data_IF_794669971494
#
_entry.id   IF_794669971494
#
_cell.length_a   1.000
_cell.length_b   1.000
_cell.length_c   1.000
_cell.angle_alpha   90.00
_cell.angle_beta   90.00
_cell.angle_gamma   90.00
#
_symmetry.space_group_name_H-M   'P 1'
#
loop_
_entity.id
_entity.type
_entity.pdbx_description
1 polymer ?
#
# COMPACT_ATOMS: atom_id res chain seq x y z
N UNK A 1 20.39 -55.44 -38.00
CA UNK A 1 20.27 -55.17 -36.77
C UNK A 1 20.29 -55.81 -35.55
N UNK A 2 20.17 -57.12 -35.76
CA UNK A 2 20.42 -58.53 -34.38
C UNK A 2 21.45 -58.70 -34.04
N UNK A 3 23.00 -58.67 -35.04
CA UNK A 3 24.16 -58.46 -34.93
C UNK A 3 24.89 -57.21 -34.95
N UNK A 4 24.15 -56.29 -34.54
CA UNK A 4 24.51 -55.54 -33.57
C UNK A 4 24.57 -54.73 -32.23
N UNK A 5 23.21 -56.00 -31.81
CA UNK A 5 22.66 -56.03 -30.39
C UNK A 5 23.81 -56.59 -29.86
N UNK A 6 24.46 -57.87 -30.78
CA UNK A 6 25.26 -58.97 -29.99
C UNK A 6 26.55 -58.33 -29.77
N UNK A 7 27.20 -57.72 -30.98
CA UNK A 7 28.41 -56.83 -30.53
C UNK A 7 28.55 -55.85 -29.46
N UNK A 8 28.04 -55.16 -29.08
CA UNK A 8 27.32 -54.38 -27.93
C UNK A 8 27.22 -54.94 -26.70
N UNK A 9 26.87 -55.90 -26.77
CA UNK A 9 26.76 -57.17 -25.51
C UNK A 9 28.07 -57.89 -25.20
N UNK A 10 28.38 -58.17 -25.90
CA UNK A 10 29.88 -58.43 -26.16
C UNK A 10 30.91 -57.40 -25.80
N UNK A 11 30.74 -55.78 -26.21
CA UNK A 11 31.55 -55.33 -25.33
C UNK A 11 31.36 -54.58 -24.22
N UNK A 12 29.98 -54.97 -23.52
CA UNK A 12 29.68 -54.65 -22.30
C UNK A 12 30.15 -55.82 -21.20
N UNK A 13 30.11 -56.86 -21.93
CA UNK A 13 30.31 -57.90 -21.26
C UNK A 13 32.31 -58.13 -20.72
N UNK A 14 32.86 -57.28 -21.82
CA UNK A 14 34.35 -57.55 -21.73
C UNK A 14 34.78 -56.21 -20.67
N UNK A 15 34.24 -55.21 -20.60
CA UNK A 15 34.47 -54.23 -19.80
C UNK A 15 34.20 -54.52 -18.51
N UNK A 16 33.10 -55.81 -17.94
CA UNK A 16 33.13 -55.97 -16.72
C UNK A 16 33.96 -56.98 -15.93
N UNK A 17 35.03 -57.67 -17.00
CA UNK A 17 35.58 -58.41 -16.42
C UNK A 17 37.36 -58.12 -16.56
N UNK A 18 37.40 -56.64 -16.12
CA UNK A 18 38.87 -56.12 -16.23
C UNK A 18 39.09 -55.45 -14.93
N UNK A 19 37.90 -55.41 -13.88
CA UNK A 19 38.24 -54.66 -12.69
C UNK A 19 38.55 -55.65 -11.50
N UNK A 20 40.24 -55.87 -11.33
CA UNK A 20 40.67 -56.34 -9.99
C UNK A 20 40.00 -55.50 -9.07
N UNK A 21 39.25 -56.42 -8.13
CA UNK A 21 39.26 -55.50 -6.54
C UNK A 21 39.62 -54.00 -6.04
N UNK A 22 38.84 -53.34 -6.83
CA UNK A 22 38.82 -51.88 -6.06
C UNK A 22 37.12 -52.19 -5.93
N UNK A 23 37.18 -51.70 -4.47
CA UNK A 23 35.57 -51.77 -3.97
C UNK A 23 34.59 -50.93 -4.66
N UNK A 24 33.85 -51.01 -5.48
CA UNK A 24 32.52 -50.44 -5.84
C UNK A 24 31.99 -49.64 -4.51
N UNK A 25 32.51 -48.40 -4.34
CA UNK A 25 32.14 -47.56 -3.91
C UNK A 25 29.97 -47.08 -3.85
N UNK A 26 29.50 -47.70 -3.63
CA UNK A 26 28.48 -48.26 -3.72
C UNK A 26 27.89 -46.81 -3.10
N UNK A 27 27.95 -45.73 -4.45
CA UNK A 27 27.35 -44.07 -3.72
C UNK A 27 25.70 -44.01 -3.32
N UNK A 28 25.93 -44.13 -1.95
CA UNK A 28 24.73 -44.20 -1.48
C UNK A 28 23.85 -43.05 -1.76
N UNK A 29 22.49 -43.17 -2.18
CA UNK A 29 21.96 -42.09 -2.60
C UNK A 29 20.56 -41.46 -1.41
N UNK A 30 20.66 -40.43 -1.39
CA UNK A 30 19.18 -40.32 -0.70
C UNK A 30 18.07 -39.08 -1.29
N UNK A 31 17.67 -38.75 -0.89
CA UNK A 31 16.90 -37.32 -1.34
C UNK A 31 16.25 -36.63 -0.33
N UNK A 32 15.64 -35.80 -1.49
CA UNK A 32 14.82 -34.16 0.02
C UNK A 32 13.55 -34.01 -0.66
N UNK A 33 12.52 -33.78 0.33
CA UNK A 33 11.05 -33.25 -0.35
C UNK A 33 11.05 -32.02 0.83
N UNK A 34 11.06 -31.21 -0.39
CA UNK A 34 10.70 -29.66 0.05
C UNK A 34 9.64 -29.21 -0.25
N UNK A 35 8.77 -28.77 1.03
CA UNK A 35 7.95 -28.12 1.42
C UNK A 35 7.91 -26.62 1.25
N UNK A 36 7.37 -26.03 0.66
CA UNK A 36 7.37 -24.73 0.61
C UNK A 36 6.10 -23.86 0.69
N UNK A 37 5.92 -23.50 1.72
CA UNK A 37 4.94 -22.48 2.05
C UNK A 37 4.60 -20.73 1.39
N UNK A 38 4.38 -20.72 0.25
CA UNK A 38 3.36 -19.62 -0.39
C UNK A 38 2.94 -18.33 -0.18
N UNK A 39 2.24 -18.69 0.80
CA UNK A 39 2.02 -17.38 1.46
C UNK A 39 2.46 -16.54 2.81
N UNK A 40 4.05 -16.75 2.78
CA UNK A 40 4.51 -15.73 4.11
C UNK A 40 5.14 -14.40 3.51
N UNK A 41 5.43 -14.35 1.95
CA UNK A 41 5.98 -13.11 1.40
C UNK A 41 4.84 -12.35 1.70
N UNK A 42 3.41 -12.57 1.01
CA UNK A 42 2.48 -11.89 1.16
C UNK A 42 1.95 -11.37 1.84
N UNK A 43 1.97 -12.22 3.40
CA UNK A 43 1.81 -11.50 4.67
C UNK A 43 2.88 -10.62 5.26
N UNK A 44 3.72 -11.00 5.19
CA UNK A 44 4.93 -9.90 5.28
C UNK A 44 4.38 -7.99 4.90
N UNK A 45 3.48 -8.48 3.43
CA UNK A 45 3.24 -6.75 3.44
C UNK A 45 1.69 -6.53 3.50
N UNK A 46 1.12 -7.59 4.17
CA UNK A 46 -0.59 -8.04 4.17
C UNK A 46 -1.40 -7.72 3.02
N UNK A 47 -0.66 -8.85 1.90
CA UNK A 47 -1.35 -8.78 0.57
C UNK A 47 -2.29 -9.95 0.68
N UNK A 48 -3.29 -9.50 -0.51
CA UNK A 48 -4.42 -10.56 -0.45
C UNK A 48 -4.11 -11.21 -2.16
N UNK A 49 -3.36 -12.48 -1.71
CA UNK A 49 -2.56 -13.24 -2.95
C UNK A 49 -3.66 -13.60 -4.09
N UNK A 50 -5.11 -13.53 -2.98
CA UNK A 50 -6.91 -13.67 -4.07
C UNK A 50 -7.32 -12.47 -4.89
N UNK A 51 -7.16 -11.51 -4.56
CA UNK A 51 -7.37 -10.53 -5.95
C UNK A 51 -5.94 -10.27 -6.67
N UNK A 52 -5.07 -10.52 -6.31
CA UNK A 52 -4.02 -10.37 -7.39
C UNK A 52 -4.42 -11.00 -8.72
N UNK A 53 -4.60 -12.62 -8.11
CA UNK A 53 -4.33 -13.75 -9.49
C UNK A 53 -5.99 -14.19 -9.62
N UNK A 54 -7.02 -13.01 -9.26
CA UNK A 54 -8.37 -13.32 -9.71
C UNK A 54 -8.68 -13.59 -10.85
N UNK A 55 -7.96 -12.48 -12.00
CA UNK A 55 -8.30 -12.39 -13.55
C UNK A 55 -7.58 -13.63 -14.38
N UNK A 56 -6.52 -14.30 -13.38
CA UNK A 56 -5.12 -15.23 -13.91
C UNK A 56 -4.43 -15.12 -15.07
N UNK A 57 -4.33 -13.68 -14.99
CA UNK A 57 -3.24 -12.88 -15.60
C UNK A 57 -1.76 -13.40 -15.22
N UNK A 58 -1.62 -13.10 -13.67
CA UNK A 58 -0.72 -13.54 -12.98
C UNK A 58 -0.69 -14.99 -12.01
N UNK A 59 0.20 -15.54 -11.98
CA UNK A 59 0.83 -16.67 -11.17
C UNK A 59 1.74 -16.19 -10.23
N UNK A 60 1.64 -17.39 -9.05
CA UNK A 60 2.89 -17.60 -7.98
C UNK A 60 4.00 -18.60 -8.64
N UNK A 61 5.31 -18.12 -8.99
CA UNK A 61 6.05 -19.00 -9.58
C UNK A 61 7.38 -19.13 -8.05
N UNK A 62 7.70 -20.58 -8.05
CA UNK A 62 8.35 -20.96 -7.10
C UNK A 62 9.11 -21.77 -7.48
N UNK A 63 10.88 -20.88 -7.28
CA UNK A 63 11.86 -21.58 -8.15
C UNK A 63 12.56 -21.96 -6.57
N UNK A 64 13.37 -23.64 -7.10
CA UNK A 64 13.96 -24.40 -6.41
C UNK A 64 15.41 -24.54 -6.67
N UNK A 65 16.78 -23.79 -6.08
CA UNK A 65 17.62 -24.34 -6.55
C UNK A 65 18.59 -25.27 -5.65
N UNK A 66 19.19 -26.25 -6.00
CA UNK A 66 19.99 -27.16 -5.11
C UNK A 66 21.26 -27.19 -5.55
N UNK A 67 22.27 -26.46 -4.40
CA UNK A 67 23.77 -26.26 -5.22
C UNK A 67 24.94 -27.60 -3.92
N UNK A 68 25.72 -27.94 -4.50
CA UNK A 68 26.25 -28.87 -4.03
C UNK A 68 27.15 -27.95 -2.62
N UNK A 69 28.30 -28.60 -2.08
CA UNK A 69 28.78 -28.04 -1.28
C UNK A 69 30.12 -27.03 -1.35
N UNK A 70 30.60 -27.07 -2.82
CA UNK A 70 31.53 -26.24 -3.42
C UNK A 70 30.00 -24.61 -4.26
N UNK A 71 28.97 -24.80 -3.68
CA UNK A 71 28.19 -23.96 -4.29
C UNK A 71 28.06 -24.23 -5.98
N UNK A 72 27.73 -25.25 -6.52
CA UNK A 72 27.73 -25.32 -8.42
C UNK A 72 26.20 -26.55 -7.82
N UNK A 73 25.38 -25.74 -9.15
CA UNK A 73 24.26 -26.29 -9.39
C UNK A 73 24.37 -27.99 -9.28
N UNK A 74 22.98 -28.58 -8.39
CA UNK A 74 23.27 -29.89 -9.33
C UNK A 74 21.88 -30.15 -9.60
N UNK A 75 20.77 -29.49 -9.12
CA UNK A 75 19.35 -30.01 -9.68
C UNK A 75 18.79 -28.18 -9.62
N UNK A 76 16.97 -28.32 -10.48
CA UNK A 76 16.81 -26.87 -10.64
C UNK A 76 15.13 -27.66 -10.50
N UNK A 77 14.09 -27.12 -9.52
CA UNK A 77 12.83 -27.17 -9.54
C UNK A 77 11.71 -25.93 -9.68
N UNK A 78 11.10 -26.27 -10.74
CA UNK A 78 10.07 -24.60 -10.37
C UNK A 78 8.58 -25.34 -10.79
N UNK A 79 7.77 -24.55 -10.16
CA UNK A 79 6.21 -24.72 -9.66
C UNK A 79 5.51 -23.36 -10.13
N UNK A 80 4.69 -23.08 -11.15
CA UNK A 80 3.35 -21.95 -10.83
C UNK A 80 2.46 -22.33 -10.68
N UNK A 81 1.70 -21.51 -9.80
CA UNK A 81 0.38 -22.11 -8.96
C UNK A 81 -0.65 -20.65 -9.32
N UNK A 82 -1.88 -21.01 -8.89
CA UNK A 82 -2.68 -19.54 -8.51
C UNK A 82 -3.90 -20.04 -7.53
N UNK A 83 -2.84 -20.29 -6.49
CA UNK A 83 -3.70 -20.41 -5.29
C UNK A 83 -2.19 -20.36 -4.35
N UNK A 84 -2.23 -19.29 -3.15
CA UNK A 84 -1.01 -19.54 -1.63
C UNK A 84 -1.29 -20.88 -0.86
N UNK A 85 -0.13 -22.08 -1.73
CA UNK A 85 -0.23 -23.30 -0.97
C UNK A 85 0.82 -23.58 -1.32
N UNK A 86 0.35 -24.84 -0.43
CA UNK A 86 2.72 -25.30 -0.21
C UNK A 86 2.65 -26.07 -1.69
N UNK A 87 3.75 -25.72 -2.31
CA UNK A 87 4.47 -26.20 -3.22
C UNK A 87 5.38 -27.08 -2.30
N UNK A 88 5.39 -28.79 -3.11
CA UNK A 88 6.07 -29.69 -2.81
C UNK A 88 7.03 -30.28 -3.97
N UNK A 89 8.50 -29.53 -3.99
CA UNK A 89 9.84 -30.25 -4.82
C UNK A 89 10.23 -31.34 -4.20
N UNK A 90 10.74 -32.08 -4.79
CA UNK A 90 11.18 -33.66 -4.64
C UNK A 90 12.55 -33.68 -5.42
N UNK A 91 13.70 -33.75 -4.83
CA UNK A 91 15.28 -33.95 -5.20
C UNK A 91 15.52 -35.06 -4.78
N UNK A 92 15.68 -36.06 -5.43
CA UNK A 92 16.08 -37.73 -5.50
C UNK A 92 17.54 -38.25 -6.25
N UNK A 93 17.82 -38.95 -5.76
CA UNK A 93 18.93 -39.74 -6.23
C UNK A 93 20.55 -38.71 -5.58
N UNK A 94 20.38 -37.81 -4.98
CA UNK A 94 21.58 -37.12 -3.98
C UNK A 94 22.57 -37.92 -3.84
N UNK A 95 23.84 -38.28 -3.98
CA UNK A 95 25.10 -38.21 -3.10
C UNK A 95 24.81 -37.25 -1.79
N UNK A 96 25.22 -38.87 -0.68
CA UNK A 96 25.60 -38.61 0.64
C UNK A 96 26.52 -36.67 0.64
N UNK A 97 25.55 -35.89 1.42
CA UNK A 97 26.72 -34.65 1.62
C UNK A 97 26.04 -33.67 1.93
N UNK A 98 26.51 -32.29 2.49
CA UNK A 98 26.05 -31.36 2.38
C UNK A 98 25.80 -30.21 0.99
N UNK A 99 24.09 -30.03 1.18
CA UNK A 99 23.45 -28.79 0.16
C UNK A 99 23.30 -27.65 0.37
N UNK A 100 23.21 -26.81 -0.10
CA UNK A 100 21.87 -25.21 -0.04
C UNK A 100 21.17 -25.71 -1.00
N UNK A 101 19.79 -25.35 -0.21
CA UNK A 101 18.52 -24.86 -1.09
C UNK A 101 18.75 -24.08 -0.87
N UNK A 102 18.09 -23.30 -2.14
CA UNK A 102 18.19 -21.61 -2.25
C UNK A 102 16.63 -21.78 -2.94
N UNK A 103 15.53 -21.38 -2.20
CA UNK A 103 14.11 -20.91 -2.75
C UNK A 103 14.05 -19.73 -3.09
N UNK A 104 13.45 -19.13 -4.53
CA UNK A 104 12.85 -17.72 -4.57
C UNK A 104 11.37 -18.10 -5.20
N UNK A 105 10.68 -17.11 -4.47
CA UNK A 105 9.36 -16.68 -5.01
C UNK A 105 9.13 -15.60 -5.64
N UNK A 106 8.23 -15.14 -6.41
CA UNK A 106 7.82 -13.95 -7.02
C UNK A 106 6.04 -14.03 -8.37
N UNK A 107 6.42 -13.30 -8.80
CA UNK A 107 4.62 -13.31 -9.41
C UNK A 107 5.29 -13.59 -10.74
N UNK A 108 4.30 -14.01 -11.81
CA UNK A 108 4.90 -14.18 -13.24
C UNK A 108 3.57 -13.79 -13.72
N UNK A 109 3.68 -13.54 -15.21
CA UNK A 109 2.98 -13.87 -16.56
C UNK A 109 2.49 -15.30 -16.39
N UNK A 110 0.92 -14.97 -15.87
CA UNK A 110 0.40 -16.79 -16.46
C UNK A 110 0.50 -17.35 -17.92
N UNK A 111 0.54 -17.05 -18.91
CA UNK A 111 0.80 -17.45 -20.52
C UNK A 111 2.14 -17.64 -20.74
N UNK A 112 3.53 -17.13 -20.21
CA UNK A 112 4.44 -17.65 -20.36
C UNK A 112 5.54 -17.87 -19.42
N UNK A 113 5.35 -17.68 -18.24
CA UNK A 113 5.60 -18.30 -16.71
C UNK A 113 6.92 -17.55 -16.43
N UNK A 114 7.11 -16.00 -17.14
CA UNK A 114 8.49 -15.36 -17.08
C UNK A 114 7.92 -14.38 -16.15
N UNK A 115 9.00 -13.69 -15.45
CA UNK A 115 8.89 -12.56 -14.70
C UNK A 115 9.01 -11.06 -15.25
N UNK A 116 7.96 -9.85 -15.31
CA UNK A 116 8.16 -9.10 -15.96
C UNK A 116 8.89 -7.81 -15.29
N UNK A 117 9.23 -8.67 -14.16
CA UNK A 117 10.46 -7.46 -13.34
C UNK A 117 11.64 -8.13 -12.74
N UNK A 118 12.11 -9.39 -13.07
CA UNK A 118 13.06 -9.98 -12.31
C UNK A 118 13.22 -10.90 -13.30
N UNK A 119 14.54 -10.66 -13.46
CA UNK A 119 15.59 -11.96 -14.03
C UNK A 119 16.81 -12.25 -13.53
N UNK A 120 16.82 -14.05 -13.61
CA UNK A 120 17.42 -14.56 -12.81
C UNK A 120 19.06 -14.61 -13.69
N UNK A 121 20.17 -14.13 -13.02
CA UNK A 121 21.32 -14.48 -13.88
C UNK A 121 22.29 -15.57 -13.05
N UNK A 122 23.46 -15.97 -13.78
CA UNK A 122 24.40 -17.13 -13.04
C UNK A 122 23.91 -18.14 -12.19
N UNK A 123 22.90 -18.69 -12.37
CA UNK A 123 21.85 -19.71 -11.65
C UNK A 123 23.43 -20.86 -11.41
N UNK A 124 24.28 -21.18 -11.90
CA UNK A 124 24.59 -22.17 -12.21
C UNK A 124 25.56 -22.40 -10.66
N UNK A 125 25.86 -20.98 -10.52
CA UNK A 125 26.78 -21.09 -8.86
C UNK A 125 26.37 -20.41 -7.80
N UNK A 126 25.97 -20.40 -6.75
CA UNK A 126 25.02 -20.18 -5.52
C UNK A 126 26.05 -18.52 -5.15
N UNK A 127 27.42 -18.47 -4.96
CA UNK A 127 28.13 -17.28 -5.33
C UNK A 127 28.22 -16.22 -6.29
N UNK A 128 27.37 -16.42 -6.97
CA UNK A 128 27.25 -15.89 -8.34
C UNK A 128 25.71 -15.65 -9.01
N UNK A 129 25.02 -16.56 -7.73
CA UNK A 129 23.49 -16.20 -9.04
C UNK A 129 23.03 -14.89 -8.33
N UNK A 130 22.21 -14.33 -9.21
CA UNK A 130 21.67 -13.16 -8.68
C UNK A 130 20.76 -13.01 -9.25
N UNK A 131 19.06 -12.06 -8.88
CA UNK A 131 18.20 -11.47 -9.48
C UNK A 131 18.60 -10.07 -10.05
N UNK A 132 18.12 -9.96 -11.47
CA UNK A 132 18.32 -8.23 -11.91
C UNK A 132 16.98 -8.09 -12.34
N UNK A 133 16.59 -6.40 -11.72
CA UNK A 133 15.43 -5.73 -11.64
C UNK A 133 15.59 -4.99 -13.33
N UNK A 134 14.20 -5.48 -14.09
CA UNK A 134 14.37 -5.55 -15.22
C UNK A 134 14.03 -3.77 -15.77
N UNK A 135 13.32 -2.79 -14.59
CA UNK A 135 12.35 -1.97 -14.93
C UNK A 135 13.01 -1.22 -13.55
N UNK A 136 12.70 0.59 -14.23
CA UNK A 136 12.71 1.51 -12.99
C UNK A 136 12.25 1.09 -11.57
N UNK A 137 11.30 0.93 -11.73
CA UNK A 137 9.87 0.67 -11.01
C UNK A 137 9.45 -0.68 -11.28
N UNK A 138 9.12 -1.34 -10.24
CA UNK A 138 8.79 -2.35 -9.80
C UNK A 138 7.15 -2.07 -8.98
N UNK A 139 6.43 -2.43 -9.77
CA UNK A 139 4.58 -2.25 -9.45
C UNK A 139 4.49 -3.40 -8.14
N UNK A 140 3.30 -2.61 -7.18
CA UNK A 140 2.93 -3.81 -6.71
C UNK A 140 1.80 -4.55 -7.75
N UNK A 141 1.92 -5.91 -7.48
CA UNK A 141 2.24 -6.58 -5.91
C UNK A 141 3.44 -7.76 -6.41
N UNK A 142 4.57 -7.41 -6.60
CA UNK A 142 5.79 -7.93 -7.62
C UNK A 142 6.76 -8.15 -6.58
N UNK A 143 6.20 -8.87 -5.49
CA UNK A 143 7.24 -8.81 -4.61
C UNK A 143 8.21 -9.97 -5.15
N UNK A 144 9.54 -9.86 -4.27
CA UNK A 144 10.71 -11.16 -4.16
C UNK A 144 10.54 -11.98 -2.64
N UNK A 145 10.06 -13.00 -2.85
CA UNK A 145 10.44 -13.92 -1.47
C UNK A 145 11.90 -14.62 -1.57
N UNK A 146 12.52 -15.18 -0.95
CA UNK A 146 13.75 -15.95 -0.59
C UNK A 146 14.05 -16.11 0.82
N UNK A 147 14.18 -17.48 0.50
CA UNK A 147 14.72 -18.34 1.52
C UNK A 147 16.28 -19.01 1.52
N UNK A 148 17.25 -19.57 2.51
CA UNK A 148 18.43 -20.04 1.90
C UNK A 148 18.39 -21.07 2.74
N UNK A 149 18.29 -22.58 2.54
CA UNK A 149 19.10 -23.57 3.94
C UNK A 149 19.89 -24.62 3.61
N UNK A 150 20.30 -24.82 4.71
CA UNK A 150 21.75 -25.55 4.39
C UNK A 150 21.34 -26.67 4.89
N UNK A 151 21.12 -28.00 4.45
CA UNK A 151 20.77 -29.70 4.16
C UNK A 151 21.93 -30.28 4.52
N UNK A 152 21.75 -31.80 5.05
CA UNK A 152 22.92 -32.63 5.38
C UNK A 152 21.84 -34.09 4.43
N UNK A 153 22.23 -34.62 3.38
CA UNK A 153 22.02 -35.61 2.65
C UNK A 153 22.64 -36.94 3.45
N UNK A 154 21.72 -37.58 3.64
CA UNK A 154 22.14 -39.32 4.23
C UNK A 154 21.14 -40.21 3.86
N UNK A 155 21.12 -41.43 4.30
CA UNK A 155 21.17 -42.56 3.63
C UNK A 155 19.11 -42.94 3.85
N UNK A 156 18.39 -41.95 4.10
CA UNK A 156 17.10 -41.99 4.42
C UNK A 156 16.79 -40.45 4.18
N UNK A 157 15.81 -40.71 2.65
CA UNK A 157 15.25 -39.18 2.78
C UNK A 157 14.55 -37.96 3.82
N UNK A 158 14.26 -37.15 3.49
CA UNK A 158 14.30 -36.08 4.58
C UNK A 158 13.20 -35.16 4.04
N UNK A 159 12.44 -34.72 4.87
CA UNK A 159 11.66 -33.31 4.34
C UNK A 159 11.55 -32.68 5.32
N UNK A 160 11.92 -31.08 4.00
CA UNK A 160 12.19 -30.03 5.11
C UNK A 160 11.09 -28.91 4.41
N UNK A 161 10.46 -28.26 5.07
CA UNK A 161 9.86 -27.22 5.02
C UNK A 161 10.01 -25.88 5.68
N UNK A 162 9.75 -25.05 4.44
CA UNK A 162 10.55 -23.73 4.63
C UNK A 162 9.75 -22.54 4.16
N UNK A 163 9.37 -21.36 4.60
CA UNK A 163 8.45 -19.93 4.40
C UNK A 163 9.54 -19.11 3.40
N UNK A 164 9.32 -18.63 2.28
CA UNK A 164 10.53 -17.32 1.74
C UNK A 164 9.86 -16.37 2.39
N UNK A 165 11.07 -15.42 2.58
CA UNK A 165 10.67 -13.90 3.01
C UNK A 165 11.05 -12.81 1.85
N UNK A 166 10.16 -11.91 2.37
CA UNK A 166 10.24 -10.62 1.53
C UNK A 166 11.99 -10.27 1.58
N UNK A 167 12.37 -9.76 0.25
CA UNK A 167 13.41 -9.08 0.11
C UNK A 167 13.26 -7.79 -0.45
N UNK A 168 13.84 -6.90 0.66
CA UNK A 168 12.87 -5.79 -0.05
C UNK A 168 11.94 -4.92 0.78
N UNK A 169 11.49 -3.37 0.03
CA UNK A 169 10.60 -2.71 0.88
C UNK A 169 9.37 -2.95 -0.19
N UNK A 170 8.44 -2.30 0.69
CA UNK A 170 7.22 -1.66 -0.14
C UNK A 170 7.08 -0.27 0.60
N UNK A 171 6.53 0.70 -0.51
CA UNK A 171 6.55 2.18 -0.19
C UNK A 171 5.26 2.38 -0.93
N UNK A 172 4.09 3.11 0.00
CA UNK A 172 3.14 3.86 -0.21
C UNK A 172 3.03 4.96 -0.12
N UNK A 173 3.11 5.37 -1.39
CA UNK A 173 3.17 6.94 -1.95
C UNK A 173 1.90 7.59 -2.07
N UNK A 174 1.68 8.89 -1.24
CA UNK A 174 0.64 10.07 -1.26
C UNK A 174 0.77 10.86 -1.73
N UNK A 175 0.65 11.12 -2.91
CA UNK A 175 0.72 12.70 -3.52
C UNK A 175 -0.74 13.55 -2.82
N UNK A 176 -0.90 14.54 -2.44
CA UNK A 176 -1.75 14.95 -1.85
C UNK A 176 -2.02 16.54 -2.25
N UNK A 177 -2.96 16.85 -2.60
CA UNK A 177 -3.90 18.19 -3.01
C UNK A 177 -2.45 18.66 -4.52
N UNK A 178 -2.41 17.91 -5.20
CA UNK A 178 -1.71 18.42 -6.81
C UNK A 178 -3.07 18.40 -7.42
N UNK A 179 -4.20 18.67 -7.24
CA UNK A 179 -4.98 18.99 -8.55
C UNK A 179 -4.82 20.86 -8.84
N UNK A 180 -4.66 21.37 -7.94
CA UNK A 180 -3.93 23.03 -7.52
C UNK A 180 -2.57 23.35 -8.49
N UNK A 181 -2.00 21.95 -8.54
CA UNK A 181 -0.29 22.01 -8.88
C UNK A 181 -0.31 22.33 -10.57
N UNK A 182 0.86 22.59 -11.23
CA UNK A 182 1.22 23.06 -12.35
C UNK A 182 1.83 21.40 -12.22
N UNK A 183 2.70 20.41 -11.67
CA UNK A 183 3.34 19.44 -11.43
C UNK A 183 2.23 18.12 -12.03
N UNK A 184 3.11 17.47 -12.89
CA UNK A 184 2.58 16.38 -13.54
C UNK A 184 2.68 15.15 -13.13
N UNK A 185 4.39 15.05 -12.59
CA UNK A 185 4.88 13.53 -11.89
C UNK A 185 5.26 13.84 -10.76
N UNK A 186 5.04 12.81 -10.10
CA UNK A 186 5.27 12.58 -8.52
C UNK A 186 6.40 11.37 -8.35
N UNK A 187 7.64 11.45 -8.34
CA UNK A 187 8.68 10.31 -8.35
C UNK A 187 9.36 10.78 -6.79
N UNK A 188 9.95 9.17 -6.28
CA UNK A 188 11.07 9.03 -5.61
C UNK A 188 12.31 8.63 -6.03
N UNK A 189 13.27 9.18 -5.80
CA UNK A 189 14.96 9.42 -6.29
C UNK A 189 15.87 9.07 -5.06
N UNK A 190 16.33 8.03 -5.77
CA UNK A 190 17.36 7.60 -4.77
C UNK A 190 18.69 7.66 -5.58
N UNK A 191 20.22 7.95 -4.46
CA UNK A 191 20.88 8.32 -5.40
C UNK A 191 22.05 7.29 -6.19
N UNK A 192 21.84 5.76 -5.37
CA UNK A 192 22.34 4.55 -5.82
C UNK A 192 21.06 3.75 -6.37
N UNK A 193 21.02 2.97 -7.25
CA UNK A 193 20.29 2.19 -7.69
C UNK A 193 20.84 1.62 -7.73
N UNK A 194 19.72 0.07 -6.84
CA UNK A 194 20.19 -1.29 -7.00
C UNK A 194 19.64 -2.31 -8.12
N UNK A 195 20.51 -2.53 -8.82
CA UNK A 195 20.38 -3.59 -10.25
C UNK A 195 20.23 -4.83 -10.06
N UNK A 196 21.15 -5.28 -9.20
CA UNK A 196 20.79 -6.67 -8.57
C UNK A 196 21.06 -7.14 -7.29
N UNK A 197 20.13 -8.24 -6.62
CA UNK A 197 20.40 -8.91 -5.25
C UNK A 197 21.15 -10.10 -5.57
N UNK A 198 22.44 -10.20 -4.67
CA UNK A 198 22.19 -11.75 -4.71
C UNK A 198 22.31 -12.44 -3.72
N UNK A 199 22.02 -13.75 -4.39
CA UNK A 199 21.54 -14.80 -3.34
C UNK A 199 22.59 -15.38 -2.69
N UNK A 200 23.85 -14.86 -2.80
CA UNK A 200 24.96 -15.54 -1.80
C UNK A 200 24.82 -15.51 0.03
N UNK A 201 24.44 -16.70 0.13
CA UNK A 201 23.97 -16.53 2.03
C UNK A 201 25.19 -16.19 2.96
N UNK A 202 26.69 -16.06 2.54
CA UNK A 202 27.53 -15.68 3.09
C UNK A 202 27.84 -14.49 3.30
N UNK A 203 27.05 -13.53 2.03
CA UNK A 203 26.98 -12.15 2.31
C UNK A 203 25.90 -11.05 3.02
N UNK A 204 26.70 -10.36 3.85
CA UNK A 204 25.64 -9.81 4.73
C UNK A 204 24.63 -8.86 4.14
N UNK A 205 23.30 -8.45 4.61
CA UNK A 205 22.55 -7.90 3.81
C UNK A 205 22.77 -6.63 2.72
N UNK A 206 23.78 -6.05 3.29
CA UNK A 206 24.04 -5.08 2.84
C UNK A 206 25.17 -4.92 1.33
N UNK A 207 25.54 -6.41 1.84
CA UNK A 207 27.00 -7.03 0.45
C UNK A 207 25.69 -7.67 -0.82
N UNK A 208 25.05 -7.64 -0.53
CA UNK A 208 24.05 -8.68 -1.39
C UNK A 208 23.11 -7.24 -2.31
N UNK A 209 23.15 -6.48 -2.15
CA UNK A 209 22.36 -5.51 -3.01
C UNK A 209 23.67 -4.96 -3.49
N UNK A 210 23.79 -4.95 -5.12
CA UNK A 210 24.76 -4.42 -5.80
C UNK A 210 24.77 -3.22 -6.57
N UNK A 211 25.20 -2.24 -7.21
CA UNK A 211 24.72 -1.54 -8.34
C UNK A 211 25.83 -1.13 -9.09
N UNK A 212 25.84 -1.63 -10.20
CA UNK A 212 27.00 -1.24 -11.16
C UNK A 212 27.52 -0.08 -11.55
N UNK A 213 27.62 1.02 -10.83
CA UNK A 213 27.20 2.38 -11.57
C UNK A 213 28.45 3.28 -10.99
N UNK A 214 28.86 3.48 -12.22
CA UNK A 214 30.13 4.54 -12.47
C UNK A 214 29.47 5.68 -12.79
N UNK A 215 28.10 6.17 -12.45
CA UNK A 215 27.29 7.18 -13.25
C UNK A 215 26.17 7.94 -12.12
N UNK A 216 26.45 9.31 -11.84
CA UNK A 216 25.59 9.89 -11.33
C UNK A 216 24.20 10.50 -11.48
N UNK A 217 23.78 9.31 -12.46
CA UNK A 217 22.43 8.86 -12.51
C UNK A 217 21.27 8.94 -11.23
N UNK A 218 20.75 9.75 -10.68
CA UNK A 218 19.62 9.41 -10.08
C UNK A 218 18.35 8.60 -10.05
N UNK A 219 18.04 7.85 -9.91
CA UNK A 219 16.79 6.96 -9.93
C UNK A 219 15.71 7.51 -9.89
N UNK A 220 14.80 7.05 -10.70
CA UNK A 220 13.87 8.09 -10.49
C UNK A 220 12.78 6.73 -10.51
N UNK A 221 11.62 6.20 -9.59
CA UNK A 221 10.79 5.63 -9.50
C UNK A 221 9.61 6.90 -9.71
N UNK A 222 9.58 6.61 -11.50
CA UNK A 222 8.43 7.23 -11.88
C UNK A 222 7.02 6.74 -11.90
N UNK A 223 6.20 7.46 -10.70
CA UNK A 223 4.87 7.64 -11.06
C UNK A 223 4.26 8.34 -11.91
N UNK A 224 4.36 8.46 -13.22
CA UNK A 224 3.99 9.09 -14.65
C UNK A 224 2.63 8.74 -14.96
N UNK A 225 1.50 9.20 -14.26
CA UNK A 225 0.32 9.44 -15.17
C UNK A 225 0.00 10.85 -14.91
N UNK A 226 -0.43 11.87 -15.86
CA UNK A 226 -0.78 12.78 -15.69
C UNK A 226 -2.97 12.14 -15.46
N UNK A 227 -2.99 12.76 -14.26
CA UNK A 227 -4.34 12.11 -14.12
C UNK A 227 -5.35 13.07 -13.33
N UNK A 228 -5.39 13.88 -14.67
CA UNK A 228 -6.56 15.09 -15.06
C UNK A 228 -7.43 15.08 -13.97
N UNK A 229 -7.91 15.82 -13.48
CA UNK A 229 -8.66 15.91 -12.31
C UNK A 229 -8.78 15.42 -11.07
N UNK A 230 -7.62 14.70 -10.73
CA UNK A 230 -7.43 14.02 -9.59
C UNK A 230 -6.79 14.56 -8.42
N UNK A 231 -7.59 15.14 -7.04
CA UNK A 231 -6.66 15.65 -5.71
C UNK A 231 -5.37 14.90 -5.08
N UNK A 232 -5.52 13.37 -5.21
CA UNK A 232 -4.49 12.98 -4.68
C UNK A 232 -4.19 11.83 -6.04
N UNK A 233 -2.57 11.60 -5.67
CA UNK A 233 -2.05 10.45 -6.76
C UNK A 233 -1.60 9.17 -5.59
N UNK A 234 -2.26 7.92 -5.24
CA UNK A 234 -1.82 6.92 -4.53
C UNK A 234 -1.09 5.74 -5.50
N UNK A 235 0.42 5.42 -5.13
CA UNK A 235 1.17 4.57 -5.79
C UNK A 235 1.85 3.82 -5.05
N UNK A 236 1.93 2.37 -4.98
CA UNK A 236 2.45 1.24 -4.17
C UNK A 236 3.71 1.13 -5.05
N UNK A 237 4.54 1.09 -4.76
CA UNK A 237 5.58 0.73 -5.51
C UNK A 237 6.83 -0.56 -4.34
N UNK A 238 7.30 -1.78 -5.04
CA UNK A 238 8.03 -2.26 -4.05
C UNK A 238 10.17 -1.73 -4.49
N UNK A 239 10.74 -1.99 -3.68
CA UNK A 239 11.95 -1.82 -3.70
C UNK A 239 13.09 -2.34 -2.85
N UNK A 240 13.52 -2.85 -3.81
CA UNK A 240 15.41 -3.25 -3.15
C UNK A 240 16.37 -3.06 -2.44
N UNK A 241 16.35 -1.15 -2.12
CA UNK A 241 17.39 -0.68 -1.73
C UNK A 241 17.43 -0.78 -0.09
N UNK A 242 18.63 -0.93 0.11
CA UNK A 242 18.66 -0.68 1.51
C UNK A 242 19.00 0.66 2.53
N UNK A 243 18.93 2.05 1.60
CA UNK A 243 19.28 2.80 2.09
C UNK A 243 18.74 3.75 1.19
N UNK A 244 17.40 4.78 1.66
CA UNK A 244 17.19 5.83 0.51
C UNK A 244 16.90 6.98 0.78
N UNK A 245 18.02 7.92 0.23
CA UNK A 245 18.16 9.43 0.24
C UNK A 245 16.22 9.53 -0.18
N UNK A 246 16.06 9.92 0.15
CA UNK A 246 14.36 10.40 -0.26
C UNK A 246 14.56 11.73 -0.52
N UNK A 247 13.79 11.58 -2.22
CA UNK A 247 13.76 12.77 -2.54
C UNK A 247 12.06 12.58 -3.29
N UNK A 248 11.09 13.54 -2.41
CA UNK A 248 9.94 13.82 -3.47
C UNK A 248 10.49 14.57 -4.73
N UNK A 249 10.93 14.03 -6.38
CA UNK A 249 10.90 14.86 -7.03
C UNK A 249 9.44 15.24 -8.08
N UNK A 250 9.81 16.54 -8.32
CA UNK A 250 8.10 17.43 -9.67
C UNK A 250 8.87 17.67 -10.75
N UNK A 251 7.99 17.29 -11.63
CA UNK A 251 8.35 17.80 -12.80
C UNK A 251 7.10 18.65 -13.23
N UNK A 252 7.39 20.05 -13.91
CA UNK A 252 6.84 21.18 -14.09
C UNK A 252 6.20 21.24 -15.35
N UNK A 253 4.63 21.30 -15.50
CA UNK A 253 4.15 20.81 -16.85
C UNK A 253 4.98 21.45 -18.52
N UNK A 254 5.79 20.79 -18.67
CA UNK A 254 6.46 21.05 -19.08
C UNK A 254 5.90 20.20 -20.69
N UNK A 255 5.72 21.36 -21.93
CA UNK A 255 5.31 21.11 -23.20
C UNK A 255 5.84 19.40 -23.76
N UNK A 256 5.01 18.60 -23.69
CA UNK A 256 5.37 17.42 -24.29
C UNK A 256 6.80 16.66 -25.33
N UNK A 257 7.27 18.23 -25.56
CA UNK A 257 8.64 18.37 -26.50
C UNK A 257 9.77 18.10 -25.47
N UNK A 258 9.68 18.57 -24.31
CA UNK A 258 11.07 18.79 -23.17
C UNK A 258 10.88 17.35 -22.76
N UNK A 259 12.50 16.97 -22.19
CA UNK A 259 12.60 16.06 -21.10
C UNK A 259 12.28 16.75 -19.57
N UNK A 260 11.81 16.63 -19.05
CA UNK A 260 10.75 17.32 -17.87
C UNK A 260 11.94 17.38 -17.15
N UNK A 261 12.09 18.77 -17.03
CA UNK A 261 13.53 19.18 -15.63
C UNK A 261 12.60 18.85 -14.73
N UNK A 262 13.29 18.74 -13.64
CA UNK A 262 13.30 18.06 -11.97
C UNK A 262 13.29 19.31 -11.26
N UNK A 263 12.51 20.05 -11.36
CA UNK A 263 12.87 21.11 -10.17
C UNK A 263 12.56 21.45 -8.87
N UNK A 264 12.46 20.62 -8.04
CA UNK A 264 12.70 20.44 -7.05
C UNK A 264 13.59 19.09 -6.13
N UNK A 265 14.18 19.52 -6.07
CA UNK A 265 14.48 18.21 -4.89
C UNK A 265 14.36 18.84 -3.32
N UNK A 266 13.62 17.99 -2.78
CA UNK A 266 13.23 18.27 -1.44
C UNK A 266 14.22 17.83 -1.06
N UNK A 267 15.90 18.14 0.07
CA UNK A 267 16.73 17.38 0.65
C UNK A 267 15.83 16.58 2.06
N UNK A 268 15.64 15.71 2.14
CA UNK A 268 15.20 14.93 3.24
C UNK A 268 16.55 14.73 4.10
N UNK A 269 17.05 15.33 5.27
CA UNK A 269 18.01 15.16 5.98
C UNK A 269 17.94 14.03 6.79
N UNK A 270 17.27 12.81 6.85
CA UNK A 270 17.17 11.36 7.26
C UNK A 270 17.49 10.57 5.95
N UNK A 271 18.44 10.27 5.94
CA UNK A 271 18.70 9.02 5.53
C UNK A 271 18.02 8.08 6.18
N UNK A 272 16.84 7.14 5.53
CA UNK A 272 16.12 5.60 5.94
C UNK A 272 16.76 4.86 5.62
N UNK A 273 16.88 3.92 6.35
CA UNK A 273 17.88 2.63 6.70
C UNK A 273 16.42 1.57 5.80
N UNK A 274 16.40 1.13 4.74
CA UNK A 274 14.69 0.29 4.60
C UNK A 274 14.76 -1.04 5.38
N UNK A 275 13.96 -1.84 5.68
CA UNK A 275 14.30 -3.47 6.33
C UNK A 275 13.06 -4.19 5.15
N UNK A 276 13.41 -5.53 4.75
CA UNK A 276 13.13 -6.36 3.91
C UNK A 276 11.73 -6.51 5.00
N UNK A 277 10.84 -6.91 4.20
CA UNK A 277 9.31 -7.21 4.49
C UNK A 277 8.45 -5.82 5.24
N UNK A 278 9.60 -4.53 5.03
CA UNK A 278 8.08 -3.88 5.57
C UNK A 278 7.64 -2.78 4.70
N UNK A 279 6.84 -2.07 5.25
CA UNK A 279 6.09 -1.15 4.55
C UNK A 279 6.03 0.38 4.92
N UNK A 280 6.49 1.26 3.95
CA UNK A 280 6.78 2.78 4.94
C UNK A 280 6.21 3.75 3.86
N UNK A 281 5.50 4.29 4.73
CA UNK A 281 4.45 5.36 3.90
C UNK A 281 4.88 7.06 3.51
N UNK A 282 5.05 7.60 2.18
CA UNK A 282 5.57 8.34 1.58
C UNK A 282 4.71 9.42 1.34
N UNK A 283 4.48 10.55 2.06
CA UNK A 283 3.28 11.68 2.20
C UNK A 283 3.72 12.68 1.22
N UNK A 284 3.67 13.28 -0.07
CA UNK A 284 3.74 14.53 -0.07
C UNK A 284 2.22 15.38 -0.44
N UNK A 285 2.42 16.56 0.27
CA UNK A 285 1.40 17.99 0.30
C UNK A 285 1.45 19.05 -0.27
N UNK A 286 1.60 19.58 -1.40
CA UNK A 286 0.82 20.71 -2.01
C UNK A 286 0.52 21.81 -1.68
N UNK A 287 1.40 22.45 -1.43
CA UNK A 287 1.18 23.56 -0.70
C UNK A 287 0.69 24.85 -1.39
N UNK A 288 1.17 25.60 -2.31
CA UNK A 288 1.32 26.90 -2.98
C UNK A 288 2.36 26.34 -4.40
N UNK A 289 1.79 27.28 -5.52
CA UNK A 289 2.77 27.61 -6.61
C UNK A 289 4.50 28.17 -6.33
N UNK A 290 4.58 28.39 -4.62
CA UNK A 290 5.90 28.50 -4.25
C UNK A 290 6.73 27.80 -3.89
N UNK A 291 6.92 26.69 -4.24
CA UNK A 291 7.55 25.23 -4.44
C UNK A 291 7.75 25.09 -2.47
N UNK A 292 6.65 25.32 -2.14
CA UNK A 292 6.32 24.84 -0.67
C UNK A 292 5.60 23.42 -0.95
N UNK A 293 6.48 21.99 -0.60
CA UNK A 293 5.36 21.22 -0.14
C UNK A 293 6.23 20.57 1.58
N UNK A 294 5.20 19.82 1.83
CA UNK A 294 4.88 18.96 3.36
C UNK A 294 5.87 17.56 3.10
N UNK A 295 6.19 16.98 3.46
CA UNK A 295 7.07 16.29 3.20
C UNK A 295 6.64 15.20 4.37
N UNK A 296 6.38 13.68 4.59
CA UNK A 296 6.60 12.63 5.53
C UNK A 296 7.02 11.80 4.94
N UNK A 297 8.06 11.12 5.53
CA UNK A 297 8.44 9.68 5.35
C UNK A 297 8.52 8.87 6.65
N UNK A 298 7.82 7.97 6.72
CA UNK A 298 7.83 6.93 8.15
C UNK A 298 6.80 5.62 7.67
N UNK A 299 6.33 4.87 9.10
CA UNK A 299 5.58 4.21 9.12
C UNK A 299 4.01 4.55 9.36
N UNK A 300 3.16 3.51 9.04
CA UNK A 300 1.71 4.15 9.06
C UNK A 300 0.88 4.87 10.24
N UNK A 301 1.52 4.84 11.35
CA UNK A 301 0.98 5.68 12.48
C UNK A 301 1.57 6.84 12.32
N UNK A 302 2.86 7.46 11.89
CA UNK A 302 3.26 8.46 11.71
C UNK A 302 2.46 9.13 10.44
N UNK A 303 2.33 8.36 9.30
CA UNK A 303 1.77 9.02 8.32
C UNK A 303 0.24 9.42 8.41
N UNK A 304 -0.32 8.61 9.52
CA UNK A 304 -1.37 8.92 9.82
C UNK A 304 -1.48 10.51 10.99
N UNK A 305 -0.60 10.35 11.52
CA UNK A 305 -0.41 11.10 12.43
C UNK A 305 -0.28 12.94 11.46
N UNK A 306 0.81 12.63 10.67
CA UNK A 306 1.41 13.53 9.62
C UNK A 306 0.05 14.31 8.84
N UNK A 307 -0.86 13.26 8.18
CA UNK A 307 -1.90 13.42 7.32
C UNK A 307 -2.76 14.03 8.69
N UNK A 308 -3.40 13.70 8.97
CA UNK A 308 -4.25 14.05 10.07
C UNK A 308 -3.95 15.94 10.63
N UNK A 309 -2.13 15.79 10.86
CA UNK A 309 -1.83 17.60 10.41
C UNK A 309 -2.45 18.08 9.81
N UNK A 310 -2.08 18.11 8.58
CA UNK A 310 -2.06 18.53 7.43
C UNK A 310 -3.76 18.51 7.31
N UNK A 311 -4.50 18.00 7.42
CA UNK A 311 -6.15 18.10 7.29
C UNK A 311 -6.27 19.10 8.67
N UNK A 312 -5.85 18.68 9.47
CA UNK A 312 -6.37 19.59 10.86
C UNK A 312 -5.93 21.35 10.64
N UNK A 313 -4.99 21.31 10.56
CA UNK A 313 -4.53 22.92 10.01
C UNK A 313 -5.05 23.50 8.98
N UNK A 314 -6.11 22.86 8.13
CA UNK A 314 -7.09 22.93 7.08
C UNK A 314 -8.39 23.07 6.87
N UNK A 315 -8.31 22.08 7.85
CA UNK A 315 -9.82 21.64 7.94
C UNK A 315 -10.81 23.03 8.44
N UNK A 316 -11.30 23.14 7.86
CA UNK A 316 -12.74 24.46 8.45
C UNK A 316 -13.57 23.64 9.35
N UNK A 317 -13.60 22.93 9.44
CA UNK A 317 -15.04 22.02 10.24
C UNK A 317 -13.27 21.20 11.33
N UNK A 318 -14.14 21.42 12.60
CA UNK A 318 -13.65 20.47 13.14
C UNK A 318 -14.03 18.99 13.19
N UNK A 319 -12.86 17.79 13.86
CA UNK A 319 -13.43 16.22 13.55
C UNK A 319 -14.77 16.50 14.65
N UNK A 320 -16.02 15.50 14.16
CA UNK A 320 -17.36 15.81 14.66
C UNK A 320 -17.53 13.95 14.47
N UNK A 321 -18.08 13.85 15.85
CA UNK A 321 -18.52 12.66 16.04
C UNK A 321 -20.28 12.60 14.94
N UNK A 322 -20.22 11.78 14.06
CA UNK A 322 -21.17 11.69 13.40
C UNK A 322 -21.54 10.13 12.95
N UNK A 323 -21.19 9.79 14.47
CA UNK A 323 -22.21 8.09 14.46
C UNK A 323 -23.70 7.78 14.26
N UNK A 324 -24.72 8.22 13.46
CA UNK A 324 -26.10 8.22 13.32
C UNK A 324 -26.68 7.57 13.89
N UNK A 325 -27.46 8.04 14.78
CA UNK A 325 -28.42 6.93 15.77
C UNK A 325 -27.21 7.01 17.33
N UNK A 326 -26.32 7.50 17.61
CA UNK A 326 -25.13 7.45 18.47
C UNK A 326 -26.05 8.34 19.63
N UNK A 327 -25.11 7.67 20.89
CA UNK A 327 -25.67 8.02 22.39
C UNK A 327 -25.00 9.63 22.41
N UNK A 328 -25.69 10.38 23.62
CA UNK A 328 -24.82 11.33 23.97
C UNK A 328 -24.00 11.16 24.84
N UNK A 329 -23.56 10.25 25.45
CA UNK A 329 -22.64 9.79 26.03
C UNK A 329 -21.46 9.37 25.70
N UNK A 330 -21.77 8.70 24.21
CA UNK A 330 -20.71 8.66 23.15
C UNK A 330 -20.33 10.03 22.50
N UNK A 331 -20.87 10.77 22.26
CA UNK A 331 -20.55 12.39 21.45
C UNK A 331 -19.92 13.47 22.04
N UNK A 332 -20.26 13.13 23.81
CA UNK A 332 -19.47 13.53 24.86
C UNK A 332 -18.37 13.66 24.90
N UNK A 333 -17.95 12.43 25.27
CA UNK A 333 -16.93 11.20 25.01
C UNK A 333 -15.60 11.44 24.22
N UNK A 334 -16.19 11.94 22.66
CA UNK A 334 -15.82 12.28 21.61
C UNK A 334 -15.14 13.98 21.73
N UNK A 335 -16.01 14.25 22.16
CA UNK A 335 -15.77 15.80 22.28
C UNK A 335 -15.03 16.09 23.45
N UNK A 336 -14.50 14.89 24.22
CA UNK A 336 -13.14 15.36 25.67
C UNK A 336 -12.43 16.54 25.41
N UNK A 337 -12.51 17.20 26.11
CA UNK A 337 -12.00 18.13 26.10
C UNK A 337 -12.25 19.59 25.36
N UNK A 338 -13.30 19.50 24.65
CA UNK A 338 -14.31 20.88 24.81
C UNK A 338 -15.13 21.45 26.03
N UNK A 339 -15.35 22.82 25.73
CA UNK A 339 -15.96 23.04 26.55
C UNK A 339 -17.70 23.16 26.91
N UNK A 340 -18.18 22.23 27.31
CA UNK A 340 -19.48 21.94 27.10
C UNK A 340 -20.39 23.16 27.95
N UNK A 341 -21.46 23.67 26.83
CA UNK A 341 -21.88 24.97 27.34
C UNK A 341 -23.73 24.81 27.34
N UNK A 342 -24.15 23.67 26.81
CA UNK A 342 -25.08 23.25 27.11
C UNK A 342 -25.66 21.88 27.34
N UNK A 343 -25.90 21.49 28.19
CA UNK A 343 -26.11 19.48 28.23
C UNK A 343 -25.66 19.27 29.85
N UNK A 344 -26.15 18.27 30.25
CA UNK A 344 -25.18 17.32 31.27
C UNK A 344 -24.55 16.25 30.77
N UNK A 345 -23.83 15.17 32.14
CA UNK A 345 -22.98 14.17 31.87
C UNK A 345 -23.87 13.02 31.32
N UNK A 346 -24.06 12.35 30.22
CA UNK A 346 -24.91 11.24 29.57
C UNK A 346 -26.07 12.07 29.51
N UNK A 347 -27.07 13.52 29.52
CA UNK A 347 -27.88 13.60 28.97
C UNK A 347 -27.80 15.26 28.59
N UNK A 348 -28.66 14.81 27.29
CA UNK A 348 -29.21 16.55 25.99
C UNK A 348 -30.26 16.82 27.20
N UNK A 349 -30.38 18.32 26.60
CA UNK A 349 -31.22 19.27 27.04
C UNK A 349 -32.70 19.34 26.00
N UNK A 350 -33.55 19.00 26.25
CA UNK A 350 -35.17 19.65 25.22
C UNK A 350 -34.90 21.20 24.89
N UNK A 351 -34.77 21.04 23.54
CA UNK A 351 -34.95 22.48 23.12
C UNK A 351 -36.68 22.91 22.62
N UNK A 352 -36.53 24.41 22.03
CA UNK A 352 -37.52 24.52 21.47
C UNK A 352 -38.35 23.73 20.27
N UNK A 353 -38.18 23.29 19.53
CA UNK A 353 -38.27 22.25 18.42
C UNK A 353 -38.74 21.05 18.94
N UNK A 354 -38.59 20.88 20.17
CA UNK A 354 -38.59 19.49 20.31
C UNK A 354 -37.85 18.37 20.59
N UNK A 355 -36.62 18.59 19.63
CA UNK A 355 -35.18 17.46 20.28
C UNK A 355 -34.39 18.37 21.28
N UNK A 356 -33.52 17.19 22.07
CA UNK A 356 -32.55 17.17 22.38
C UNK A 356 -30.93 17.55 22.19
N UNK A 357 -30.57 18.62 22.58
CA UNK A 357 -28.97 19.55 22.34
C UNK A 357 -28.33 19.44 23.53
N UNK A 358 -26.78 19.48 22.53
CA UNK A 358 -25.91 19.72 23.64
C UNK A 358 -24.81 20.34 22.69
N UNK A 359 -23.97 21.28 23.59
CA UNK A 359 -23.20 22.47 22.96
C UNK A 359 -21.94 22.25 23.54
N UNK A 360 -21.29 22.90 22.77
CA UNK A 360 -20.15 22.54 23.01
C UNK A 360 -19.31 24.18 22.49
N UNK A 361 -18.20 24.91 23.29
CA UNK A 361 -17.70 26.08 22.62
C UNK A 361 -16.86 25.88 21.96
N UNK A 362 -16.50 25.82 20.64
CA UNK A 362 -15.38 25.87 19.65
C UNK A 362 -13.79 26.41 20.39
N UNK A 363 -12.73 25.76 19.86
CA UNK A 363 -11.59 25.87 19.90
C UNK A 363 -10.70 26.36 18.43
N UNK A 364 -11.47 26.84 17.75
CA UNK A 364 -10.49 26.84 16.44
C UNK A 364 -11.58 27.85 15.61
N UNK A 365 -11.46 27.95 14.53
CA UNK A 365 -12.50 29.40 14.01
C UNK A 365 -13.75 29.33 14.04
N UNK A 366 -14.68 28.27 14.25
CA UNK A 366 -15.88 27.52 14.97
C UNK A 366 -16.53 28.52 16.34
N UNK A 367 -17.10 28.82 16.37
CA UNK A 367 -17.47 29.48 17.67
C UNK A 367 -18.71 28.81 18.46
N UNK A 368 -19.41 27.52 17.79
CA UNK A 368 -20.15 26.82 18.36
C UNK A 368 -20.39 25.10 17.70
N UNK A 369 -20.71 24.35 18.56
CA UNK A 369 -20.64 23.09 17.89
C UNK A 369 -22.25 22.23 18.70
N UNK A 370 -23.08 22.35 17.64
CA UNK A 370 -24.22 21.86 19.17
C UNK A 370 -24.29 20.20 18.04
N UNK A 371 -24.98 19.51 18.61
CA UNK A 371 -24.91 17.99 18.36
C UNK A 371 -26.73 17.90 19.00
N UNK A 372 -28.03 17.45 18.34
CA UNK A 372 -28.98 17.16 18.45
C UNK A 372 -29.34 15.81 18.12
N UNK A 373 -30.17 15.15 19.29
CA UNK A 373 -30.76 13.99 19.58
C UNK A 373 -32.03 13.90 19.46
N UNK A 374 -32.48 12.54 19.14
CA UNK A 374 -33.79 12.44 19.16
C UNK A 374 -34.78 11.85 20.50
N UNK A 375 -33.57 11.67 21.64
CA UNK A 375 -34.03 11.60 22.96
C UNK A 375 -33.20 12.14 23.91
N UNK A 376 -33.29 12.11 25.04
CA UNK A 376 -32.47 12.98 25.95
C UNK A 376 -31.04 12.12 26.13
N UNK A 377 -31.04 10.68 25.79
CA UNK A 377 -29.73 10.17 25.65
C UNK A 377 -29.15 8.99 24.57
N UNK A 378 -29.86 9.66 23.27
CA UNK A 378 -29.81 8.45 21.78
C UNK A 378 -29.90 9.20 21.10
N UNK A 379 -29.49 8.79 19.87
CA UNK A 379 -30.13 9.02 18.09
C UNK A 379 -29.99 10.41 17.49
N UNK A 380 -28.91 10.52 17.97
CA UNK A 380 -28.02 11.73 16.96
C UNK A 380 -28.56 11.49 15.81
N UNK A 381 -28.89 12.94 14.93
CA UNK A 381 -29.30 12.80 13.72
C UNK A 381 -28.88 14.47 13.07
N UNK A 382 -28.03 14.95 14.02
CA UNK A 382 -27.83 16.47 13.32
C UNK A 382 -26.86 17.13 14.11
N UNK A 383 -26.06 17.96 13.45
CA UNK A 383 -24.70 18.58 13.91
C UNK A 383 -24.41 19.30 13.52
N UNK A 384 -24.50 21.03 14.19
CA UNK A 384 -24.37 22.01 13.71
C UNK A 384 -22.98 22.64 13.77
N UNK A 385 -22.12 23.15 13.25
CA UNK A 385 -21.01 24.07 13.33
C UNK A 385 -21.32 25.61 12.92
N UNK A 386 -20.97 26.53 13.79
CA UNK A 386 -21.44 28.06 13.63
C UNK A 386 -19.64 28.83 13.25
N UNK A 387 -19.62 29.41 12.78
CA UNK A 387 -18.44 30.07 12.52
C UNK A 387 -19.29 31.68 12.23
N UNK A 388 -18.34 32.69 13.38
CA UNK A 388 -18.37 34.24 13.42
C UNK A 388 -17.78 34.75 11.44
N UNK A 389 -18.81 35.54 10.70
CA UNK A 389 -18.57 35.79 9.79
C UNK A 389 -17.13 37.02 9.26
N UNK A 390 -16.94 37.25 10.23
CA UNK A 390 -15.83 38.19 10.62
C UNK A 390 -14.11 37.28 10.79
N UNK A 391 -14.24 36.13 11.37
CA UNK A 391 -13.37 35.03 11.09
C UNK A 391 -13.56 33.89 9.67
N UNK A 392 -14.43 33.69 9.28
CA UNK A 392 -14.62 32.75 8.15
C UNK A 392 -15.49 33.27 7.17
N UNK A 393 -14.88 33.52 5.77
CA UNK A 393 -15.55 33.72 4.94
C UNK A 393 -16.19 32.79 4.30
N UNK A 394 -17.83 33.46 3.58
CA UNK A 394 -18.61 32.15 2.90
C UNK A 394 -17.34 31.75 1.33
N UNK A 395 -16.48 31.75 1.00
CA UNK A 395 -15.45 31.53 -0.43
C UNK A 395 -14.90 30.12 0.43
N UNK A 396 -14.76 30.83 1.88
CA UNK A 396 -13.65 29.02 2.76
C UNK A 396 -14.72 28.07 2.92
N UNK A 397 -15.96 28.22 3.17
CA UNK A 397 -16.96 27.63 3.36
C UNK A 397 -17.17 26.39 2.20
N UNK A 398 -17.46 27.50 1.13
CA UNK A 398 -17.53 27.21 -0.34
C UNK A 398 -16.51 26.34 -0.50
N UNK A 399 -15.52 26.54 -0.75
CA UNK A 399 -14.48 25.97 -1.16
C UNK A 399 -14.08 24.49 0.18
N UNK A 400 -14.69 24.23 0.97
CA UNK A 400 -14.36 23.32 1.90
C UNK A 400 -15.74 22.54 1.62
N UNK A 401 -16.62 22.81 1.24
CA UNK A 401 -18.19 21.59 0.76
C UNK A 401 -17.64 21.43 -0.64
N UNK A 402 -17.52 22.19 -1.32
CA UNK A 402 -16.92 21.40 -2.67
C UNK A 402 -16.02 20.28 -2.64
N UNK A 403 -14.85 20.57 -1.94
CA UNK A 403 -14.04 19.84 -2.07
C UNK A 403 -14.46 18.17 -1.58
N UNK A 404 -15.38 18.76 -0.25
CA UNK A 404 -15.46 17.38 0.59
C UNK A 404 -16.54 16.66 0.02
N UNK A 405 -17.86 17.03 -0.78
CA UNK A 405 -19.09 17.35 -0.90
C UNK A 405 -19.76 17.22 -2.23
N UNK A 406 -20.76 16.50 -2.60
CA UNK A 406 -21.36 16.18 -4.01
C UNK A 406 -22.41 17.53 -3.89
N UNK A 407 -22.67 18.73 -4.75
CA UNK A 407 -23.37 19.43 -4.68
C UNK A 407 -24.71 18.77 -5.05
N UNK A 408 -25.68 19.42 -4.67
CA UNK A 408 -26.84 18.85 -4.65
C UNK A 408 -27.82 20.48 -5.15
N UNK A 409 -28.11 21.34 -4.71
CA UNK A 409 -28.91 22.52 -5.26
C UNK A 409 -28.65 23.78 -4.40
N UNK A 410 -29.18 24.60 -4.57
CA UNK A 410 -29.15 26.07 -3.66
C UNK A 410 -30.47 27.12 -3.98
N UNK A 411 -30.61 27.52 -2.98
CA UNK A 411 -32.05 28.47 -3.00
C UNK A 411 -31.62 29.58 -1.83
N UNK A 412 -31.99 31.14 -2.16
CA UNK A 412 -32.10 32.01 -1.63
C UNK A 412 -30.77 32.24 -0.28
N UNK A 413 -29.30 32.01 -1.04
CA UNK A 413 -28.14 31.72 -0.22
C UNK A 413 -27.89 30.69 0.93
N UNK A 414 -28.50 29.80 0.51
CA UNK A 414 -28.55 28.17 1.30
C UNK A 414 -28.10 27.20 0.33
N UNK A 415 -27.29 26.73 0.61
CA UNK A 415 -26.79 25.51 0.06
C UNK A 415 -26.87 24.06 0.27
N UNK A 416 -27.06 23.04 -0.25
CA UNK A 416 -26.95 21.55 -0.03
C UNK A 416 -26.32 21.15 -1.09
N UNK A 417 -25.07 20.29 0.06
CA UNK A 417 -24.80 18.89 -0.49
C UNK A 417 -24.93 17.70 0.42
N UNK A 418 -24.30 16.78 -0.58
CA UNK A 418 -24.14 15.12 -0.06
C UNK A 418 -22.95 14.85 0.05
N UNK A 419 -22.56 13.80 0.87
CA UNK A 419 -21.57 13.14 1.36
C UNK A 419 -21.48 11.80 0.07
N UNK A 420 -20.36 11.33 -0.46
CA UNK A 420 -20.00 10.33 -1.25
C UNK A 420 -20.94 9.03 -0.85
N UNK A 421 -20.96 8.60 0.31
CA UNK A 421 -21.78 7.77 0.60
C UNK A 421 -23.42 7.44 0.79
N UNK A 422 -23.71 8.84 0.72
CA UNK A 422 -25.42 9.31 0.65
C UNK A 422 -25.82 9.29 1.76
N UNK A 423 -24.98 9.23 3.10
CA UNK A 423 -25.71 9.26 4.42
C UNK A 423 -25.69 10.31 4.60
N UNK A 424 -25.07 11.39 4.90
CA UNK A 424 -24.72 12.64 4.96
C UNK A 424 -25.59 13.96 4.21
N UNK A 425 -26.58 14.66 4.42
CA UNK A 425 -26.83 16.33 3.70
C UNK A 425 -25.67 17.25 4.81
N UNK A 426 -25.29 18.19 3.69
CA UNK A 426 -24.76 19.02 4.50
C UNK A 426 -25.41 20.28 4.37
N UNK A 427 -26.14 21.02 5.27
CA UNK A 427 -27.07 22.53 4.29
C UNK A 427 -25.85 23.84 5.14
N UNK A 428 -25.60 24.45 4.44
CA UNK A 428 -24.68 25.46 4.69
C UNK A 428 -25.93 26.61 4.60
N UNK A 429 -25.82 27.73 5.19
CA UNK A 429 -26.51 29.03 5.31
C UNK A 429 -26.24 29.79 6.34
N UNK A 430 -26.90 31.14 5.90
CA UNK A 430 -26.77 32.21 7.04
C UNK A 430 -27.59 32.89 8.08
N UNK A 431 -27.09 32.83 9.18
CA UNK A 431 -27.77 33.19 10.67
C UNK A 431 -26.91 34.27 11.36
N UNK A 432 -27.89 35.37 11.19
CA UNK A 432 -27.23 36.45 11.50
C UNK A 432 -25.72 36.98 11.46
N UNK A 433 -24.84 37.12 11.74
CA UNK A 433 -23.53 37.43 11.81
C UNK A 433 -22.73 36.34 11.62
N UNK A 434 -23.37 34.97 11.55
CA UNK A 434 -22.80 33.46 11.63
C UNK A 434 -23.22 33.07 10.01
N UNK A 435 -22.18 32.17 10.05
CA UNK A 435 -22.47 30.96 9.03
C UNK A 435 -23.15 29.72 10.01
N UNK A 436 -23.75 28.69 9.25
CA UNK A 436 -23.87 27.59 9.66
C UNK A 436 -23.92 26.63 9.03
N UNK A 437 -23.35 25.43 9.45
CA UNK A 437 -23.53 23.85 8.59
C UNK A 437 -24.14 23.09 9.71
N UNK A 438 -24.78 22.51 8.74
CA UNK A 438 -26.05 21.43 9.77
C UNK A 438 -25.36 20.27 8.62
N UNK A 439 -24.44 18.83 9.59
CA UNK A 439 -24.63 17.97 9.08
C UNK A 439 -25.86 17.02 9.35
N UNK A 440 -26.27 16.50 8.44
CA UNK A 440 -27.84 15.91 8.69
C UNK A 440 -28.16 14.38 8.51
N UNK A 441 -27.93 13.59 8.80
CA UNK A 441 -28.72 11.93 8.74
C UNK A 441 -29.62 11.50 7.75
N UNK A 442 -29.08 11.32 6.75
CA UNK A 442 -30.07 11.28 5.68
C UNK A 442 -31.65 10.00 6.00
N UNK A 443 -31.36 8.96 7.06
CA UNK A 443 -32.41 8.32 7.32
C UNK A 443 -33.23 8.90 8.65
N UNK A 444 -32.54 10.08 8.95
CA UNK A 444 -33.73 10.89 9.78
C UNK A 444 -34.70 12.03 8.55
N UNK A 445 -34.06 12.29 7.76
CA UNK A 445 -35.02 12.93 6.87
C UNK A 445 -35.85 11.84 6.06
N UNK A 446 -37.35 11.39 6.83
CA UNK A 446 -38.00 10.17 6.93
C UNK A 446 -38.05 9.74 5.60
N UNK A 447 -38.82 8.55 5.03
CA UNK A 447 -38.57 7.89 3.67
C UNK A 447 -39.19 8.92 2.72
N UNK A 448 -40.04 9.71 3.27
CA UNK A 448 -40.34 10.58 2.18
C UNK A 448 -40.21 11.90 2.03
N UNK A 449 -38.72 12.28 3.02
CA UNK A 449 -38.15 13.40 2.82
C UNK A 449 -36.84 13.31 1.76
N UNK A 450 -36.11 11.67 2.13
CA UNK A 450 -34.95 11.37 1.05
C UNK A 450 -35.20 11.23 -0.16
N UNK A 451 -37.20 10.62 -0.56
CA UNK A 451 -37.27 10.85 -2.07
C UNK A 451 -37.35 12.23 -2.36
N UNK A 452 -38.08 13.15 -1.38
CA UNK A 452 -38.47 14.27 -2.02
C UNK A 452 -36.87 14.99 -2.02
N UNK A 453 -36.18 14.69 -0.88
CA UNK A 453 -34.20 15.73 -1.66
C UNK A 453 -33.91 14.98 -3.22
N UNK A 454 -33.94 13.55 -3.38
CA UNK A 454 -33.80 13.48 -4.61
C UNK A 454 -34.54 13.77 -5.76
N UNK A 455 -36.12 14.27 -5.36
CA UNK A 455 -36.68 14.57 -6.50
C UNK A 455 -36.97 16.41 -6.66
N UNK A 456 -37.18 16.83 -5.56
CA UNK A 456 -37.41 18.10 -5.39
C UNK A 456 -36.22 18.88 -4.28
N UNK A 457 -35.53 19.06 -4.60
CA UNK A 457 -34.40 19.26 -3.06
C UNK A 457 -34.52 20.62 -2.85
N UNK A 458 -34.51 21.58 -3.29
CA UNK A 458 -35.34 23.08 -3.12
C UNK A 458 -36.65 23.25 -2.65
N UNK A 459 -37.26 22.27 -2.64
CA UNK A 459 -38.88 22.30 -1.69
C UNK A 459 -38.12 21.96 -0.65
N UNK A 460 -37.13 20.92 -0.25
CA UNK A 460 -36.69 20.29 1.47
C UNK A 460 -35.74 21.42 1.52
N UNK A 461 -35.11 21.93 0.64
CA UNK A 461 -34.28 23.41 1.44
C UNK A 461 -35.13 24.89 2.11
N UNK A 462 -36.24 24.93 0.97
CA UNK A 462 -37.01 25.77 1.94
C UNK A 462 -37.62 25.75 2.79
N UNK A 463 -38.05 24.63 3.09
CA UNK A 463 -38.83 23.74 4.42
C UNK A 463 -37.93 23.80 5.61
N UNK A 464 -36.58 23.47 5.44
CA UNK A 464 -35.68 23.14 6.68
C UNK A 464 -35.50 24.81 6.89
N UNK A 465 -35.13 25.63 6.61
CA UNK A 465 -34.64 26.73 6.48
C UNK A 465 -35.45 27.39 7.44
N UNK A 466 -36.89 27.25 7.29
CA UNK A 466 -37.96 28.25 7.86
C UNK A 466 -38.41 27.40 9.29
N UNK A 467 -37.61 26.53 9.58
CA UNK A 467 -37.80 25.82 11.02
C UNK A 467 -36.85 26.77 11.80
#
# INVERSE_FOLDING_TARGET
MKKILYSLIAVLAMVMSSCSNDDIEIIKTGGVTLNVNTQGVYDEFDINVKDIIRDKSDAIKVFSFLYDKNGNLVDKKETMQFTTNTVSHVFDGLPQGNYTILVVETLVDADDGESTYWKFENVDRLDEIKVAQQYDEVLYPNVLGVIAETITVGDNGQSLSVTPKAVGSMIEFYGLNFDKSNYVDVGLGTEDRIEYYMFNPNLSRAERFYTDRTASDTVRIRGSKKIANETSVHRTVYVLENTMDYYPCYTKNADASSQGVWTHRIPNEQNATLEDGKTYYVGAYYVNDNSSLKCFFGDADGFKTWYTSLTSTNSLVPELYMTWGGSVSKAQSFMNGYSMTLGKSGQAVLVSDGSYEIDYKGKGKESLISYFFKTQTTGLFEVDVRYPKNTVTKNEIMNYLTTNYSYVTSQDETYMYMSADGKTVVIFFSVADEWDLGFVDTNYLNSSTSAHIKSNPKAFLKAYVRK
#
